data_IF_821249152960
#
_entry.id   IF_821249152960
#
_cell.length_a   1.000
_cell.length_b   1.000
_cell.length_c   1.000
_cell.angle_alpha   90.00
_cell.angle_beta   90.00
_cell.angle_gamma   90.00
#
_symmetry.space_group_name_H-M   'P 1'
#
loop_
_entity.id
_entity.type
_entity.pdbx_description
1 polymer ?
#
# COMPACT_ATOMS: atom_id res chain seq x y z
N UNK A 1 7.29 65.52 4.34
CA UNK A 1 7.41 64.87 2.97
C UNK A 1 7.97 63.97 2.63
N UNK A 2 8.26 62.75 3.35
CA UNK A 2 9.04 61.39 3.32
C UNK A 2 8.63 60.05 3.86
N UNK A 3 7.31 60.21 4.18
CA UNK A 3 6.37 58.89 4.66
C UNK A 3 5.39 58.48 4.00
N UNK A 4 5.14 58.80 2.45
CA UNK A 4 4.36 58.14 1.45
C UNK A 4 4.95 57.27 0.00
N UNK A 5 6.26 57.08 0.00
CA UNK A 5 6.87 56.37 -1.06
C UNK A 5 7.11 55.21 -0.90
N UNK A 6 7.21 54.65 0.08
CA UNK A 6 7.49 53.22 0.64
C UNK A 6 5.88 52.12 0.50
N UNK A 7 4.96 52.44 0.19
CA UNK A 7 3.89 51.66 -0.31
C UNK A 7 3.41 51.22 -1.80
N UNK A 8 4.24 51.46 -2.20
CA UNK A 8 3.87 51.31 -4.20
C UNK A 8 5.26 50.30 -4.57
N UNK A 9 5.95 49.49 -3.58
CA UNK A 9 6.91 48.65 -4.44
C UNK A 9 6.87 47.31 -3.92
N UNK A 10 5.75 47.15 -3.33
CA UNK A 10 5.54 45.55 -3.02
C UNK A 10 4.27 44.82 -3.79
N UNK A 11 3.64 45.55 -4.60
CA UNK A 11 2.78 45.22 -5.42
C UNK A 11 3.22 44.22 -6.98
N UNK A 12 4.28 44.49 -7.38
CA UNK A 12 4.80 44.00 -8.63
C UNK A 12 5.74 42.93 -8.76
N UNK A 13 5.37 42.03 -7.63
CA UNK A 13 5.99 40.42 -8.26
C UNK A 13 5.71 39.67 -8.02
N UNK A 14 4.16 39.21 -8.32
CA UNK A 14 3.58 38.00 -8.29
C UNK A 14 2.72 38.13 -9.73
N UNK A 15 2.89 38.33 -10.69
CA UNK A 15 2.34 37.73 -12.27
C UNK A 15 3.43 37.53 -13.37
N UNK A 16 3.49 36.03 -13.14
CA UNK A 16 4.68 35.57 -14.04
C UNK A 16 3.73 34.10 -13.64
N UNK A 17 3.14 33.13 -14.51
CA UNK A 17 3.11 32.39 -15.64
C UNK A 17 3.90 31.50 -15.73
N UNK A 18 3.90 30.12 -15.69
CA UNK A 18 4.40 29.32 -17.28
C UNK A 18 3.35 27.68 -16.75
N UNK A 19 2.47 27.85 -17.39
CA UNK A 19 2.16 26.44 -17.75
C UNK A 19 2.84 25.57 -18.49
N UNK A 20 3.38 24.53 -18.16
CA UNK A 20 3.31 23.06 -18.94
C UNK A 20 3.29 21.52 -18.38
N UNK A 21 2.33 21.29 -19.16
CA UNK A 21 1.84 19.74 -19.50
C UNK A 21 3.78 18.64 -18.88
N UNK A 22 3.21 17.93 -18.44
CA UNK A 22 4.25 16.98 -18.16
C UNK A 22 3.23 15.41 -19.14
N UNK A 23 3.74 14.99 -20.09
CA UNK A 23 3.94 13.87 -20.60
C UNK A 23 5.58 13.18 -20.29
N UNK A 24 5.30 12.60 -19.24
CA UNK A 24 6.43 11.50 -19.14
C UNK A 24 6.23 9.92 -20.08
N UNK A 25 7.58 10.42 -20.53
CA UNK A 25 8.32 9.20 -21.52
C UNK A 25 9.02 8.11 -20.41
N UNK A 26 8.89 7.06 -20.53
CA UNK A 26 9.98 5.72 -19.90
C UNK A 26 11.35 5.91 -19.90
N UNK A 27 11.85 5.21 -19.49
CA UNK A 27 13.43 4.78 -19.30
C UNK A 27 14.46 5.13 -19.69
N UNK A 28 15.34 5.20 -18.93
CA UNK A 28 16.49 4.17 -19.18
C UNK A 28 17.46 3.80 -18.10
N UNK A 29 18.05 2.98 -17.80
CA UNK A 29 18.89 2.02 -16.31
C UNK A 29 20.01 2.91 -15.90
N UNK A 30 20.69 2.88 -14.24
CA UNK A 30 21.46 2.70 -14.14
C UNK A 30 22.35 2.60 -13.08
N UNK A 31 22.37 1.59 -12.19
CA UNK A 31 23.10 1.01 -11.51
C UNK A 31 23.36 1.54 -9.52
N UNK A 32 23.10 0.30 -8.72
CA UNK A 32 23.36 0.32 -7.51
C UNK A 32 24.90 0.66 -7.22
N UNK A 33 24.50 1.80 -6.00
CA UNK A 33 25.56 2.45 -5.10
C UNK A 33 25.47 3.32 -3.39
N UNK A 34 24.56 2.55 -2.69
CA UNK A 34 23.47 4.13 -2.18
C UNK A 34 24.24 3.67 -0.55
N UNK A 35 25.03 2.66 -0.33
CA UNK A 35 24.93 2.23 1.01
C UNK A 35 26.53 2.79 1.33
N UNK A 36 26.49 4.25 1.49
CA UNK A 36 27.41 5.10 2.58
C UNK A 36 27.96 6.23 2.95
N UNK A 37 26.82 7.46 2.10
CA UNK A 37 27.36 8.61 2.17
C UNK A 37 26.58 9.48 2.87
N UNK A 38 25.68 8.92 3.58
CA UNK A 38 24.64 9.74 4.48
C UNK A 38 25.20 9.73 5.85
N UNK A 39 26.05 9.89 6.27
CA UNK A 39 26.86 10.16 7.32
C UNK A 39 27.70 11.27 7.40
N UNK A 40 26.68 12.57 7.49
CA UNK A 40 27.65 13.71 7.77
C UNK A 40 27.52 14.68 7.18
N UNK A 41 26.29 15.72 7.66
CA UNK A 41 25.89 17.39 7.23
C UNK A 41 25.03 17.71 6.43
N UNK A 42 24.14 18.21 7.56
CA UNK A 42 22.79 19.39 6.99
C UNK A 42 21.74 18.34 6.71
N UNK A 43 21.14 18.01 7.49
CA UNK A 43 19.65 18.02 7.75
C UNK A 43 19.35 19.43 8.01
N UNK A 44 18.65 20.43 6.98
CA UNK A 44 17.75 21.38 7.51
C UNK A 44 17.19 21.56 6.35
N UNK A 45 16.10 21.37 6.04
CA UNK A 45 14.86 21.95 5.37
C UNK A 45 14.50 20.61 4.50
N UNK A 46 13.92 19.63 4.67
CA UNK A 46 13.34 18.86 4.01
C UNK A 46 12.03 18.33 4.36
N UNK A 47 11.53 19.98 4.26
CA UNK A 47 9.90 19.70 4.71
C UNK A 47 9.25 19.56 3.15
N UNK A 48 9.05 18.66 3.08
CA UNK A 48 8.14 17.89 1.90
C UNK A 48 6.85 18.89 3.04
N UNK A 49 6.22 19.44 1.75
CA UNK A 49 4.61 19.86 2.40
C UNK A 49 3.91 20.25 1.17
N UNK A 50 3.39 18.87 1.03
CA UNK A 50 2.02 18.65 0.27
C UNK A 50 0.68 19.70 0.98
N UNK A 51 0.64 20.50 0.33
CA UNK A 51 -0.64 21.28 0.50
C UNK A 51 -1.95 21.15 -0.24
N UNK A 52 -3.03 20.70 0.17
CA UNK A 52 -4.68 21.47 -0.31
C UNK A 52 -5.68 21.87 0.14
N UNK A 53 -7.00 21.78 -0.30
CA UNK A 53 -7.75 22.37 0.23
C UNK A 53 -9.31 21.83 -0.24
N UNK A 54 -9.61 21.02 0.84
CA UNK A 54 -11.15 20.28 0.50
C UNK A 54 -11.68 20.61 1.56
N UNK A 55 -13.32 20.14 1.38
CA UNK A 55 -14.72 19.93 2.12
C UNK A 55 -14.12 18.58 2.52
N UNK A 56 -13.75 18.24 4.04
CA UNK A 56 -13.52 16.60 4.23
C UNK A 56 -14.54 15.99 5.31
N UNK A 57 -15.54 17.25 5.89
CA UNK A 57 -16.29 17.09 6.64
C UNK A 57 -18.17 17.05 5.91
N UNK A 58 -18.03 17.32 4.76
CA UNK A 58 -19.42 17.52 4.18
C UNK A 58 -19.98 19.30 4.35
N UNK A 59 -19.53 19.95 5.38
CA UNK A 59 -20.51 21.16 5.74
C UNK A 59 -20.18 22.39 4.68
N UNK A 60 -19.33 22.19 3.82
CA UNK A 60 -19.59 23.16 2.67
C UNK A 60 -18.40 23.82 2.58
N UNK A 61 -17.70 24.02 3.99
CA UNK A 61 -16.12 24.77 4.23
C UNK A 61 -15.01 23.91 4.02
N UNK A 62 -14.13 24.72 3.49
CA UNK A 62 -12.90 23.95 2.55
C UNK A 62 -12.02 23.83 3.95
N UNK A 63 -11.15 22.56 4.35
CA UNK A 63 -10.54 22.36 5.33
C UNK A 63 -8.84 22.57 4.51
N UNK A 64 -7.75 22.95 5.17
CA UNK A 64 -6.37 23.30 4.99
C UNK A 64 -5.41 21.85 5.14
N UNK A 65 -5.19 21.42 4.28
CA UNK A 65 -4.42 20.16 4.43
C UNK A 65 -2.86 19.94 4.14
N UNK A 66 -2.12 19.59 5.07
CA UNK A 66 -0.65 19.30 5.04
C UNK A 66 0.04 18.21 5.76
N UNK A 67 1.09 17.76 4.76
CA UNK A 67 1.65 16.50 5.61
C UNK A 67 3.40 17.31 5.48
N UNK A 68 4.49 16.86 6.52
CA UNK A 68 5.74 16.79 6.59
C UNK A 68 6.17 15.55 7.32
N UNK A 69 7.20 15.43 6.79
CA UNK A 69 8.08 14.23 6.96
C UNK A 69 8.49 14.08 8.32
N UNK A 70 9.05 13.66 8.93
CA UNK A 70 9.63 13.72 10.37
C UNK A 70 11.26 13.33 9.96
N UNK A 71 12.04 13.54 11.31
CA UNK A 71 13.69 12.86 11.11
C UNK A 71 13.33 11.62 11.44
N UNK A 72 12.43 10.79 12.28
CA UNK A 72 12.16 9.43 12.98
C UNK A 72 11.81 8.82 11.22
N UNK A 73 12.62 8.01 10.49
CA UNK A 73 12.32 7.29 9.60
C UNK A 73 10.62 6.82 9.45
N UNK A 74 10.08 6.66 8.43
CA UNK A 74 8.72 6.70 8.09
C UNK A 74 7.85 7.64 9.08
N UNK A 75 8.60 8.64 10.12
CA UNK A 75 7.73 9.38 10.84
C UNK A 75 7.00 10.82 9.82
N UNK A 76 5.73 10.82 10.63
CA UNK A 76 5.19 12.24 9.65
C UNK A 76 4.29 12.96 11.13
N UNK A 77 3.94 14.22 10.55
CA UNK A 77 3.34 14.97 10.94
C UNK A 77 2.52 15.59 9.53
N UNK A 78 0.32 15.30 10.06
CA UNK A 78 -0.42 15.79 9.25
C UNK A 78 -0.87 17.30 10.09
N UNK A 79 -1.37 17.98 9.55
CA UNK A 79 -2.39 19.04 9.81
C UNK A 79 -3.39 19.48 9.08
N UNK A 80 -4.34 19.50 9.78
CA UNK A 80 -5.88 19.64 9.22
C UNK A 80 -6.68 21.07 9.80
N UNK A 81 -6.69 21.98 9.03
CA UNK A 81 -7.45 23.42 9.99
C UNK A 81 -7.06 23.99 11.30
N UNK A 82 -5.73 23.32 11.70
CA UNK A 82 -4.91 23.42 12.98
C UNK A 82 -5.23 22.19 13.71
N UNK A 83 -5.81 21.53 13.74
CA UNK A 83 -6.03 19.98 14.03
C UNK A 83 -4.70 19.12 13.83
N UNK A 84 -3.66 18.45 14.65
CA UNK A 84 -2.53 17.72 13.93
C UNK A 84 -2.38 16.36 14.57
N UNK A 85 -2.16 15.66 13.81
CA UNK A 85 -1.76 14.28 14.37
C UNK A 85 0.16 13.91 13.84
N UNK A 86 0.60 12.92 14.48
CA UNK A 86 1.63 12.22 14.15
C UNK A 86 1.22 10.83 13.87
N UNK A 87 2.24 10.11 13.11
CA UNK A 87 1.84 8.82 12.58
C UNK A 87 3.42 8.21 12.40
N UNK A 88 3.52 7.22 12.28
CA UNK A 88 4.99 6.32 11.32
C UNK A 88 4.12 4.89 10.18
N UNK A 89 4.71 5.14 9.11
CA UNK A 89 4.82 3.94 8.10
C UNK A 89 5.50 3.04 7.63
N UNK A 90 6.62 3.12 8.78
CA UNK A 90 7.51 2.38 8.95
C UNK A 90 8.72 2.38 7.39
N UNK A 91 8.45 3.30 6.40
CA UNK A 91 9.04 3.88 5.24
C UNK A 91 8.87 4.94 5.13
N UNK A 92 9.28 5.48 4.35
CA UNK A 92 9.80 7.01 3.64
C UNK A 92 8.21 7.66 3.42
N UNK A 93 7.72 8.32 4.02
CA UNK A 93 6.37 9.27 3.78
C UNK A 93 6.20 10.03 2.29
N UNK A 94 5.77 9.94 1.30
CA UNK A 94 5.80 10.38 0.21
C UNK A 94 4.48 11.29 -0.05
N UNK A 95 3.52 11.39 0.82
CA UNK A 95 2.73 12.41 0.67
C UNK A 95 1.39 11.97 1.02
N UNK A 96 0.18 13.14 1.15
CA UNK A 96 -0.93 12.48 1.25
C UNK A 96 -2.10 12.13 -0.38
N UNK A 97 -2.78 11.79 -0.03
CA UNK A 97 -4.16 11.80 -0.85
C UNK A 97 -5.34 12.01 -0.43
N UNK A 98 -6.06 12.99 -0.88
CA UNK A 98 -7.74 12.84 -0.53
C UNK A 98 -8.70 11.53 -1.36
N UNK A 99 -9.33 10.56 -0.39
CA UNK A 99 -10.22 9.86 -1.01
C UNK A 99 -11.81 9.53 -0.43
N UNK A 100 -12.28 9.08 -0.93
CA UNK A 100 -14.04 8.96 -0.81
C UNK A 100 -14.16 7.59 -0.71
N UNK A 101 -14.00 6.85 0.42
CA UNK A 101 -14.26 5.32 0.30
C UNK A 101 -15.91 5.03 0.76
N UNK A 102 -17.07 6.26 1.30
CA UNK A 102 -18.41 5.61 0.97
C UNK A 102 -19.22 7.14 0.44
N UNK A 103 -18.60 7.08 -0.91
CA UNK A 103 -20.00 8.38 -1.90
C UNK A 103 -20.98 8.36 -1.32
N UNK A 104 -22.00 7.66 -0.32
CA UNK A 104 -22.80 7.94 0.04
C UNK A 104 -23.23 8.90 1.15
N UNK A 105 -21.84 9.17 2.05
CA UNK A 105 -21.49 10.12 2.98
C UNK A 105 -21.40 11.05 2.26
N UNK A 106 -21.02 12.43 3.19
CA UNK A 106 -20.33 13.77 2.19
C UNK A 106 -19.35 13.93 2.65
N UNK A 107 -18.51 12.58 3.46
CA UNK A 107 -17.33 12.49 4.17
C UNK A 107 -16.16 12.40 3.11
N UNK A 108 -14.79 12.80 3.30
CA UNK A 108 -13.98 12.23 2.96
C UNK A 108 -12.63 11.51 3.58
N UNK A 109 -12.25 11.27 3.59
CA UNK A 109 -10.72 10.43 4.21
C UNK A 109 -9.26 11.40 3.61
N UNK A 110 -8.32 11.01 4.66
CA UNK A 110 -7.10 11.27 4.04
C UNK A 110 -6.23 10.28 4.16
N UNK A 111 -5.36 9.62 2.78
CA UNK A 111 -4.54 8.35 3.21
C UNK A 111 -3.21 8.81 3.17
N UNK A 112 -2.47 8.99 3.83
CA UNK A 112 -0.88 9.71 4.08
C UNK A 112 -0.32 8.16 3.75
N UNK A 113 0.51 8.06 2.69
CA UNK A 113 1.06 6.86 1.64
C UNK A 113 2.88 7.10 2.15
N UNK A 114 3.39 5.89 1.90
CA UNK A 114 4.50 5.82 0.99
C UNK A 114 4.32 4.92 -0.54
N UNK A 115 5.53 5.23 -1.23
CA UNK A 115 5.14 4.80 -2.59
C UNK A 115 7.07 4.43 -2.68
N UNK A 116 7.43 3.17 -2.34
CA UNK A 116 9.04 2.39 -2.37
C UNK A 116 8.63 1.78 -3.73
N UNK A 117 9.91 1.41 -4.18
CA UNK A 117 10.36 0.52 -5.27
C UNK A 117 10.32 -1.18 -4.79
N UNK A 118 9.87 -1.17 -3.90
CA UNK A 118 9.80 -2.64 -3.05
C UNK A 118 8.31 -2.43 -2.88
N UNK A 119 7.65 -3.25 -3.62
CA UNK A 119 6.17 -3.40 -3.50
C UNK A 119 5.48 -3.56 -2.23
N UNK A 120 5.73 -2.68 -1.14
CA UNK A 120 5.63 -2.30 0.31
C UNK A 120 4.86 -1.21 0.52
N UNK A 121 4.19 -0.36 -0.26
CA UNK A 121 3.65 0.50 -0.10
C UNK A 121 2.26 0.38 1.21
N UNK A 122 2.53 1.37 1.88
CA UNK A 122 1.56 1.64 3.18
C UNK A 122 0.56 3.08 3.48
N UNK A 123 -0.92 2.41 3.08
CA UNK A 123 -1.78 4.13 3.59
C UNK A 123 -2.09 3.99 4.87
N UNK A 124 -1.92 4.89 5.69
CA UNK A 124 -2.45 4.90 7.01
C UNK A 124 -3.74 6.24 6.69
N UNK A 125 -4.89 5.79 7.33
CA UNK A 125 -5.77 6.30 6.72
C UNK A 125 -6.69 7.66 7.82
N UNK A 126 -7.17 9.07 7.70
CA UNK A 126 -7.22 9.32 8.90
C UNK A 126 -9.01 10.10 8.04
N UNK A 127 -10.43 10.19 9.27
CA UNK A 127 -11.21 11.00 9.33
C UNK A 127 -10.68 12.19 10.01
N UNK A 128 -11.48 13.21 9.32
CA UNK A 128 -11.78 14.73 9.56
C UNK A 128 -13.17 14.96 9.99
N UNK A 129 -12.96 15.38 11.57
CA UNK A 129 -14.94 15.46 11.89
C UNK A 129 -15.22 16.29 13.26
N UNK A 130 -15.88 17.27 13.22
CA UNK A 130 -16.19 18.03 14.17
C UNK A 130 -14.70 18.97 14.68
N UNK A 131 -13.53 19.15 13.88
CA UNK A 131 -12.19 20.47 14.19
C UNK A 131 -11.19 19.19 14.89
N UNK A 132 -11.41 17.71 14.55
CA UNK A 132 -10.65 16.52 15.28
C UNK A 132 -10.22 15.24 14.05
N UNK A 133 -8.94 15.16 14.14
CA UNK A 133 -8.46 13.92 13.11
C UNK A 133 -8.74 12.56 14.24
N UNK A 134 -8.80 11.73 14.09
CA UNK A 134 -8.88 10.70 14.02
C UNK A 134 -8.33 9.67 13.14
N UNK A 135 -7.55 8.41 13.41
CA UNK A 135 -6.88 7.50 12.76
C UNK A 135 -8.08 6.46 12.06
N UNK A 136 -7.71 5.95 11.27
CA UNK A 136 -8.88 4.85 11.01
C UNK A 136 -8.51 3.47 10.49
N UNK A 137 -7.09 3.51 10.62
CA UNK A 137 -6.50 1.91 10.18
C UNK A 137 -5.40 2.47 9.38
N UNK A 138 -4.62 1.44 8.75
CA UNK A 138 -3.46 0.93 7.85
C UNK A 138 -4.02 0.09 6.84
N UNK A 139 -3.66 0.31 5.93
CA UNK A 139 -3.65 -0.95 4.68
C UNK A 139 -2.21 -0.76 4.45
N UNK A 140 -2.08 -2.54 3.51
CA UNK A 140 -0.86 -2.66 3.11
C UNK A 140 -1.25 -2.88 1.21
N UNK A 141 -0.11 -2.61 0.71
CA UNK A 141 -0.04 -3.14 -0.90
C UNK A 141 -0.85 -1.44 -1.71
N UNK A 142 -1.90 -2.21 -2.47
CA UNK A 142 -1.94 -1.02 -3.49
C UNK A 142 -3.64 -1.10 -2.92
N UNK A 143 -4.16 0.20 -2.78
CA UNK A 143 -5.71 0.08 -2.49
C UNK A 143 -6.46 0.67 -3.84
N UNK A 144 -7.74 -0.07 -3.72
CA UNK A 144 -8.60 0.70 -4.48
C UNK A 144 -9.69 0.71 -3.26
N UNK A 145 -10.29 1.80 -3.56
CA UNK A 145 -11.40 2.91 -3.38
C UNK A 145 -12.86 2.17 -3.83
N UNK A 146 -13.39 1.92 -3.49
CA UNK A 146 -14.84 1.62 -4.46
C UNK A 146 -15.34 2.76 -4.52
N UNK A 147 -16.16 3.34 -3.36
CA UNK A 147 -16.78 4.30 -3.14
C UNK A 147 -18.03 4.16 -2.78
N UNK A 148 -18.31 2.64 -1.91
CA UNK A 148 -19.42 1.80 -1.52
C UNK A 148 -19.36 1.33 0.14
N UNK A 149 -18.47 1.90 0.34
CA UNK A 149 -17.70 2.01 2.11
C UNK A 149 -16.66 0.50 1.83
N UNK A 150 -16.05 0.19 0.48
CA UNK A 150 -15.12 -1.03 0.47
C UNK A 150 -14.07 -0.70 0.23
N UNK A 151 -12.72 -1.50 0.64
CA UNK A 151 -11.29 -1.29 0.02
C UNK A 151 -10.92 -2.82 -0.44
N UNK A 152 -10.20 -2.18 -1.57
CA UNK A 152 -9.94 -4.27 -2.13
C UNK A 152 -8.13 -3.44 -2.22
N UNK A 153 -7.19 -4.08 -1.46
CA UNK A 153 -5.96 -4.15 -1.37
C UNK A 153 -5.43 -5.04 -2.37
N UNK A 154 -4.23 -4.99 -3.02
CA UNK A 154 -3.25 -5.91 -3.52
C UNK A 154 -1.75 -6.20 -3.26
N UNK A 155 -1.80 -6.94 -2.49
CA UNK A 155 -0.30 -6.93 -1.96
C UNK A 155 0.73 -8.29 -2.43
N UNK A 156 2.07 -7.50 -2.72
CA UNK A 156 3.12 -8.63 -3.68
C UNK A 156 3.03 -9.55 -2.99
N UNK A 157 3.14 -10.80 -3.12
CA UNK A 157 3.68 -11.89 -2.84
C UNK A 157 4.43 -12.75 -2.85
N UNK A 158 5.43 -12.39 -3.83
CA UNK A 158 6.52 -12.41 -4.27
C UNK A 158 6.53 -13.25 -5.47
N UNK A 159 5.45 -13.67 -6.13
CA UNK A 159 5.30 -14.64 -7.58
C UNK A 159 3.55 -14.57 -7.94
N UNK A 160 2.85 -13.82 -7.10
CA UNK A 160 1.01 -13.56 -7.19
C UNK A 160 0.55 -12.94 -6.11
N UNK A 161 -0.52 -12.12 -6.60
CA UNK A 161 -1.00 -11.14 -5.59
C UNK A 161 -2.23 -11.50 -4.31
N UNK A 162 -1.48 -11.14 -3.44
CA UNK A 162 -2.90 -11.27 -1.96
C UNK A 162 -3.72 -10.24 -2.51
N UNK A 163 -5.32 -10.67 -2.36
CA UNK A 163 -6.38 -9.48 -2.86
C UNK A 163 -7.04 -9.53 -1.27
N UNK A 164 -7.24 -8.43 -0.75
CA UNK A 164 -7.50 -8.25 0.76
C UNK A 164 -8.92 -7.36 0.81
N UNK A 165 -9.81 -7.15 1.59
CA UNK A 165 -11.11 -7.01 1.67
C UNK A 165 -11.07 -6.39 2.86
N UNK A 166 -11.43 -5.07 2.75
CA UNK A 166 -11.79 -4.05 3.91
C UNK A 166 -13.36 -3.67 3.94
N UNK A 167 -13.69 -3.23 4.94
CA UNK A 167 -14.96 -2.42 5.51
C UNK A 167 -14.68 -1.27 6.11
N UNK A 168 -15.18 -0.45 5.53
CA UNK A 168 -15.56 1.08 6.84
C UNK A 168 -16.82 0.49 7.61
N UNK A 169 -17.00 0.87 8.70
CA UNK A 169 -17.32 0.54 9.78
C UNK A 169 -17.57 1.95 10.34
N UNK A 170 -19.28 1.73 11.08
CA UNK A 170 -20.13 2.98 11.41
C UNK A 170 -19.25 3.84 12.51
N UNK A 171 -17.97 3.25 13.12
CA UNK A 171 -17.44 3.58 14.26
C UNK A 171 -15.77 4.71 13.31
N UNK A 172 -16.29 4.45 11.58
CA UNK A 172 -14.85 5.07 10.95
C UNK A 172 -13.98 4.65 10.97
N UNK A 173 -13.81 3.46 11.18
CA UNK A 173 -12.77 2.31 11.38
C UNK A 173 -12.47 1.53 9.79
N UNK A 174 -11.52 1.36 9.43
CA UNK A 174 -11.06 0.37 8.42
C UNK A 174 -10.86 -1.11 8.74
N UNK A 175 -11.63 -1.82 8.92
CA UNK A 175 -11.49 -3.49 9.08
C UNK A 175 -11.31 -4.41 7.94
N UNK A 176 -9.78 -5.18 8.06
CA UNK A 176 -9.66 -6.75 7.32
C UNK A 176 -11.34 -7.32 7.09
N UNK A 177 -12.04 -7.94 6.34
CA UNK A 177 -13.09 -9.01 6.00
C UNK A 177 -11.95 -10.05 6.07
N UNK A 178 -11.74 -11.03 7.25
CA UNK A 178 -11.33 -11.88 6.97
C UNK A 178 -11.18 -13.26 6.14
N UNK A 179 -10.45 -13.56 5.42
CA UNK A 179 -10.42 -14.43 3.95
C UNK A 179 -10.09 -16.04 4.31
N UNK A 180 -10.52 -17.23 4.31
CA UNK A 180 -10.05 -18.08 4.68
C UNK A 180 -8.63 -18.88 3.85
N UNK A 181 -9.55 -18.11 2.28
CA UNK A 181 -8.44 -18.59 1.14
C UNK A 181 -8.20 -17.03 0.30
N UNK A 182 -6.95 -17.30 -0.19
CA UNK A 182 -6.76 -16.15 -1.66
C UNK A 182 -6.64 -16.80 -2.64
N UNK A 183 -7.27 -16.52 -3.96
CA UNK A 183 -7.19 -17.05 -4.81
C UNK A 183 -5.91 -16.47 -5.93
N UNK A 184 -5.21 -17.40 -6.74
CA UNK A 184 -4.10 -17.45 -7.19
C UNK A 184 -3.98 -17.75 -8.63
N UNK A 185 -4.54 -18.86 -8.94
CA UNK A 185 -4.52 -19.45 -10.67
C UNK A 185 -3.33 -19.25 -11.33
N UNK A 186 -2.16 -20.09 -10.63
CA UNK A 186 -1.16 -19.66 -11.67
C UNK A 186 -0.59 -20.86 -11.80
N UNK A 187 -0.08 -21.26 -12.90
CA UNK A 187 0.06 -22.69 -13.53
C UNK A 187 1.92 -22.64 -14.27
N UNK A 188 2.65 -23.77 -13.41
CA UNK A 188 3.48 -24.04 -13.71
C UNK A 188 4.14 -25.41 -14.35
N UNK A 189 5.21 -25.64 -14.40
CA UNK A 189 6.02 -27.36 -14.88
C UNK A 189 6.68 -27.72 -13.62
N UNK A 190 6.75 -28.91 -12.70
CA UNK A 190 7.38 -29.31 -11.93
C UNK A 190 8.70 -29.40 -12.60
N UNK A 191 9.65 -28.95 -11.64
CA UNK A 191 11.51 -29.25 -12.26
C UNK A 191 11.61 -30.50 -11.28
N UNK A 192 11.57 -29.91 -10.30
CA UNK A 192 11.17 -31.47 -9.18
C UNK A 192 10.06 -32.12 -8.21
N UNK A 193 10.42 -32.91 -7.86
CA UNK A 193 9.64 -33.99 -7.21
C UNK A 193 8.63 -32.90 -5.85
N UNK A 194 7.07 -32.94 -6.18
CA UNK A 194 6.68 -32.44 -5.14
C UNK A 194 5.90 -32.96 -4.19
N UNK A 195 5.55 -33.10 -3.01
CA UNK A 195 5.10 -34.42 -2.48
C UNK A 195 3.45 -33.44 -2.08
N UNK A 196 2.48 -34.08 -2.39
CA UNK A 196 0.66 -33.42 -2.27
C UNK A 196 0.08 -34.41 -1.29
N UNK A 197 -0.48 -33.39 -0.07
CA UNK A 197 -1.03 -34.09 1.29
C UNK A 197 -2.71 -33.75 0.63
N UNK A 198 -3.51 -34.71 1.62
CA UNK A 198 -4.80 -34.81 1.26
C UNK A 198 -5.28 -33.44 2.27
N UNK A 199 -3.97 -32.81 3.34
CA UNK A 199 -5.20 -32.19 4.52
C UNK A 199 -3.86 -30.96 4.45
N UNK A 200 -4.24 -29.88 4.92
CA UNK A 200 -3.10 -28.78 5.84
C UNK A 200 -2.78 -29.57 7.08
N UNK A 201 -1.16 -29.18 7.15
CA UNK A 201 -0.30 -29.68 7.96
C UNK A 201 -0.22 -31.01 8.99
N UNK A 202 -1.14 -31.85 8.24
CA UNK A 202 -1.05 -33.77 8.98
C UNK A 202 -1.38 -34.30 7.76
N UNK A 203 -0.61 -35.01 8.30
CA UNK A 203 -0.75 -36.61 7.48
C UNK A 203 1.07 -36.77 6.57
N UNK A 204 0.40 -38.17 6.07
CA UNK A 204 1.39 -38.48 4.75
C UNK A 204 1.01 -37.71 3.49
N UNK A 205 1.97 -37.80 2.20
CA UNK A 205 2.15 -37.57 1.32
C UNK A 205 1.13 -38.35 0.35
N UNK A 206 -0.22 -37.99 -0.17
CA UNK A 206 -0.89 -39.14 -0.85
C UNK A 206 -0.54 -39.24 -2.56
N UNK A 207 0.29 -38.34 -2.93
CA UNK A 207 0.41 -38.39 -4.26
C UNK A 207 1.94 -37.35 -3.92
N UNK A 208 2.67 -37.47 -5.37
CA UNK A 208 3.67 -36.60 -5.45
C UNK A 208 3.71 -36.16 -7.13
N UNK A 209 3.63 -35.03 -7.19
CA UNK A 209 3.86 -34.23 -8.71
C UNK A 209 5.54 -34.83 -8.98
N UNK A 210 5.53 -35.38 -9.87
CA UNK A 210 6.81 -35.69 -10.86
C UNK A 210 7.23 -34.30 -11.57
N UNK A 211 8.65 -34.43 -11.78
CA UNK A 211 9.60 -33.38 -12.91
C UNK A 211 8.72 -33.56 -14.44
N UNK A 212 8.49 -32.36 -14.62
CA UNK A 212 7.51 -32.15 -16.14
C UNK A 212 6.28 -32.27 -16.24
N UNK A 213 5.45 -32.85 -14.78
CA UNK A 213 4.23 -32.41 -14.61
C UNK A 213 3.89 -31.04 -14.49
N UNK A 214 2.38 -30.86 -15.49
CA UNK A 214 1.69 -29.39 -15.14
C UNK A 214 0.78 -29.61 -13.84
N UNK A 215 0.93 -28.20 -13.09
CA UNK A 215 -0.03 -28.20 -11.77
C UNK A 215 -0.28 -26.54 -12.18
N UNK A 216 -1.52 -26.12 -11.68
CA UNK A 216 -2.28 -24.91 -10.93
C UNK A 216 -2.16 -24.78 -9.50
N UNK A 217 -1.52 -23.84 -9.07
CA UNK A 217 -1.94 -23.27 -7.63
C UNK A 217 -3.16 -22.43 -8.08
N UNK A 218 -3.92 -22.87 -7.19
CA UNK A 218 -5.11 -22.26 -7.24
C UNK A 218 -5.95 -21.70 -6.06
N UNK A 219 -5.50 -21.76 -4.74
CA UNK A 219 -5.61 -21.51 -3.47
C UNK A 219 -4.20 -21.21 -2.33
N UNK A 220 -4.44 -19.88 -2.41
CA UNK A 220 -3.38 -20.05 -0.80
C UNK A 220 -4.27 -19.94 0.42
N UNK A 221 -3.81 -20.21 1.56
CA UNK A 221 -4.20 -20.31 3.60
C UNK A 221 -3.34 -19.24 4.16
N UNK A 222 -2.55 -18.46 3.19
CA UNK A 222 -1.93 -17.30 3.75
C UNK A 222 -2.83 -16.57 4.85
N UNK A 223 -1.60 -17.17 5.99
CA UNK A 223 -2.61 -15.87 7.30
C UNK A 223 -1.98 -15.20 7.48
N UNK A 224 -2.81 -13.66 6.95
CA UNK A 224 -2.61 -12.49 6.72
C UNK A 224 -2.21 -11.59 8.77
N UNK A 225 -2.55 -12.05 9.58
CA UNK A 225 -2.68 -10.94 11.15
C UNK A 225 -2.76 -11.99 12.38
N UNK A 226 -2.86 -13.34 12.46
CA UNK A 226 -2.62 -13.97 13.78
C UNK A 226 -1.59 -15.16 13.86
N UNK A 227 -0.45 -15.20 13.06
CA UNK A 227 -0.08 -16.64 13.40
C UNK A 227 1.35 -16.05 13.06
N UNK A 228 2.60 -15.74 13.89
CA UNK A 228 4.25 -16.03 13.95
C UNK A 228 4.41 -16.21 12.67
N UNK A 229 5.82 -16.07 12.31
CA UNK A 229 6.70 -16.28 11.13
C UNK A 229 6.73 -18.13 10.82
N UNK A 230 6.57 -18.40 12.14
CA UNK A 230 6.91 -19.91 12.28
C UNK A 230 5.63 -20.92 11.38
N UNK A 231 4.78 -20.35 10.75
CA UNK A 231 3.76 -21.53 9.98
C UNK A 231 3.86 -21.61 8.60
N UNK A 232 4.42 -22.72 8.19
CA UNK A 232 4.29 -22.28 6.51
C UNK A 232 2.64 -22.04 6.01
N UNK A 233 2.99 -21.34 4.94
CA UNK A 233 2.11 -20.89 4.02
C UNK A 233 1.25 -22.68 3.07
N UNK A 234 0.57 -23.03 3.27
CA UNK A 234 -0.15 -24.31 2.40
C UNK A 234 -0.79 -23.64 0.92
N UNK A 235 -0.82 -23.95 0.06
CA UNK A 235 -1.42 -24.09 -1.22
C UNK A 235 -2.13 -25.12 -1.82
N UNK A 236 -3.07 -25.27 -1.90
CA UNK A 236 -4.06 -25.77 -2.78
C UNK A 236 -3.58 -26.07 -4.51
N UNK A 237 -3.22 -27.06 -4.89
CA UNK A 237 -2.78 -27.40 -6.39
C UNK A 237 -4.12 -28.39 -6.68
N UNK A 238 -4.01 -27.92 -8.44
CA UNK A 238 -4.62 -28.89 -9.35
C UNK A 238 -3.72 -29.12 -10.28
N UNK A 239 -3.54 -30.66 -10.45
CA UNK A 239 -2.74 -31.64 -11.77
C UNK A 239 -3.55 -31.27 -12.66
N UNK A 240 -2.96 -31.95 -13.99
CA UNK A 240 -3.08 -31.83 -15.31
C UNK A 240 -4.16 -33.03 -14.97
N UNK A 241 -4.86 -33.67 -14.19
CA UNK A 241 -5.40 -35.18 -14.62
C UNK A 241 -6.97 -34.39 -12.96
N UNK A 242 -7.24 -33.50 -12.97
CA UNK A 242 -7.78 -32.64 -12.14
C UNK A 242 -7.59 -33.24 -10.41
N UNK A 243 -6.64 -33.77 -10.26
CA UNK A 243 -6.60 -33.95 -8.45
C UNK A 243 -6.22 -32.48 -7.59
N UNK A 244 -7.20 -32.40 -6.67
CA UNK A 244 -6.59 -31.13 -5.95
C UNK A 244 -6.39 -31.74 -4.57
N UNK A 245 -5.19 -30.80 -4.28
CA UNK A 245 -4.48 -31.22 -3.08
C UNK A 245 -3.62 -30.42 -2.63
N UNK A 246 -3.27 -30.38 -1.21
CA UNK A 246 -2.35 -29.44 -0.80
C UNK A 246 -1.16 -29.37 -0.85
N UNK A 247 -0.10 -28.36 -0.81
CA UNK A 247 1.45 -28.77 -0.43
C UNK A 247 2.07 -27.13 0.17
N UNK A 248 2.99 -27.09 0.99
CA UNK A 248 3.38 -26.69 1.84
C UNK A 248 4.73 -26.18 1.33
N UNK A 249 4.69 -24.45 1.29
CA UNK A 249 6.51 -23.88 1.18
C UNK A 249 7.32 -24.00 0.32
N UNK A 250 8.20 -23.19 -0.23
CA UNK A 250 7.60 -22.28 -1.34
C UNK A 250 8.12 -23.50 -2.73
N UNK A 251 6.80 -24.17 -3.12
CA UNK A 251 7.06 -24.96 -4.01
C UNK A 251 7.81 -23.85 -5.58
N UNK A 252 7.73 -22.64 -5.87
CA UNK A 252 8.07 -21.80 -6.56
C UNK A 252 9.07 -22.21 -6.79
N UNK A 253 10.28 -22.46 -5.97
CA UNK A 253 11.41 -22.83 -7.13
C UNK A 253 11.74 -24.35 -7.29
N UNK A 254 10.42 -25.16 -7.20
CA UNK A 254 10.26 -26.35 -7.44
C UNK A 254 9.57 -26.27 -9.16
N UNK A 255 8.87 -25.41 -9.67
CA UNK A 255 8.16 -24.69 -10.84
C UNK A 255 8.79 -23.98 -11.42
N UNK A 256 9.14 -24.23 -12.63
CA UNK A 256 9.03 -23.11 -14.08
C UNK A 256 8.09 -22.80 -14.25
N UNK A 257 8.03 -21.16 -14.68
CA UNK A 257 6.48 -20.27 -15.41
C UNK A 257 6.26 -19.76 -14.54
N UNK A 258 6.63 -19.66 -13.38
CA UNK A 258 5.61 -18.80 -11.82
C UNK A 258 6.59 -17.38 -12.52
N UNK A 259 6.14 -16.30 -12.39
CA UNK A 259 6.92 -15.39 -12.42
C UNK A 259 7.38 -15.09 -11.37
N UNK A 260 8.41 -15.09 -10.72
CA UNK A 260 9.34 -14.74 -9.10
C UNK A 260 9.64 -13.29 -9.30
N UNK A 261 9.90 -12.75 -8.53
CA UNK A 261 10.70 -11.55 -8.38
C UNK A 261 11.67 -11.53 -8.07
N UNK A 262 12.46 -10.91 -9.07
CA UNK A 262 14.04 -11.01 -9.10
C UNK A 262 14.95 -10.66 -7.45
#
# INVERSE_FOLDING_TARGET
MARRLLLLLLAAILSAHVSSNHHVACAEEDNYDIGNRWRGKALAELTFVQTDTVDLDGDGTMESLSVAALEEYGGFEMVVSGSRIRGNLGDPVMGLTVIDIDTADSLKEIAVFTNQPSNDDRYRLYSFQNGSLDDMGLLEGWPRFTGDGTIIAKDWMGYWYRTDHYILTDDRRVRLVPQEFYYINISGVAIRPVPLYAERRTGEAVATVKPGERVTVVLSDHRSVTGGQDSPNWYCIMTANGLLAWMSYPPIYAFEGFQVAD
#
